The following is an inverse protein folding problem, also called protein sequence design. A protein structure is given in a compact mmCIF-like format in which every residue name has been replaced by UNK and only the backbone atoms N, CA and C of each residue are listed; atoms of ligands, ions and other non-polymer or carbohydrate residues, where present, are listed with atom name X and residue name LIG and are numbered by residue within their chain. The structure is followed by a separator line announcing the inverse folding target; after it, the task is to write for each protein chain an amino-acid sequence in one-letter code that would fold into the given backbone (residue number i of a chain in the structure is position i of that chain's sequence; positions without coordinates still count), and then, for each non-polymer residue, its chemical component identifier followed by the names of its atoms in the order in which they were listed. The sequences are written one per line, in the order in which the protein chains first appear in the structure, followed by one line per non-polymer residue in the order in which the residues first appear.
data_IF_429577182168
#
_entry.id   IF_429577182168
#
_cell.length_a   1.000
_cell.length_b   1.000
_cell.length_c   1.000
_cell.angle_alpha   90.00
_cell.angle_beta   90.00
_cell.angle_gamma   90.00
#
_symmetry.space_group_name_H-M   'P 1'
#
loop_
_entity.id
_entity.type
_entity.pdbx_description
1 polymer ?
#
# COMPACT_ATOMS: atom_id res chain seq x y z
N UNK A 1 0.06 -10.77 15.23
CA UNK A 1 -0.79 -11.32 16.94
C UNK A 1 -2.09 -11.23 16.61
N UNK A 2 -2.54 -9.91 16.17
CA UNK A 2 -4.29 -9.59 15.58
C UNK A 2 -4.65 -11.14 14.74
N UNK A 3 -4.43 -10.87 13.81
CA UNK A 3 -4.53 -12.19 12.90
C UNK A 3 -4.61 -13.74 13.01
N UNK A 4 -3.71 -14.12 14.53
CA UNK A 4 -3.68 -15.44 15.28
C UNK A 4 -4.67 -15.47 16.32
N UNK A 5 -5.00 -14.31 16.84
CA UNK A 5 -5.82 -13.98 17.93
C UNK A 5 -7.46 -14.09 17.41
N UNK A 6 -7.35 -13.40 16.39
CA UNK A 6 -8.97 -13.58 15.74
C UNK A 6 -9.22 -14.74 14.66
N UNK A 7 -8.09 -15.60 14.63
CA UNK A 7 -8.28 -17.10 14.03
C UNK A 7 -8.64 -17.92 15.35
N UNK A 8 -7.98 -17.74 16.64
CA UNK A 8 -8.23 -18.68 17.85
C UNK A 8 -9.62 -18.57 18.53
N UNK A 9 -10.06 -17.45 18.11
CA UNK A 9 -11.49 -16.55 18.59
C UNK A 9 -12.53 -16.99 17.82
N UNK A 10 -12.84 -17.13 16.47
CA UNK A 10 -13.13 -17.01 15.35
C UNK A 10 -14.21 -15.78 15.38
N UNK A 11 -13.19 -14.99 15.57
CA UNK A 11 -13.91 -13.26 15.05
C UNK A 11 -13.38 -12.66 14.03
N UNK A 12 -13.89 -11.30 13.93
CA UNK A 12 -13.72 -10.73 12.41
C UNK A 12 -12.52 -9.96 12.98
N UNK A 13 -11.98 -9.27 11.63
CA UNK A 13 -10.40 -8.80 11.78
C UNK A 13 -10.31 -7.63 10.84
N UNK A 14 -9.73 -6.44 10.70
CA UNK A 14 -9.43 -5.77 9.59
C UNK A 14 -8.39 -5.57 9.19
N UNK A 15 -7.76 -6.18 8.11
CA UNK A 15 -6.60 -6.19 8.33
C UNK A 15 -5.90 -5.81 6.24
N UNK A 16 -4.86 -5.15 6.61
CA UNK A 16 -3.98 -4.71 4.82
C UNK A 16 -3.92 -6.03 4.45
N UNK A 17 -3.97 -6.38 2.80
CA UNK A 17 -4.26 -7.62 1.95
C UNK A 17 -2.48 -8.26 2.01
N UNK A 18 -1.19 -7.45 2.22
CA UNK A 18 0.51 -7.48 2.01
C UNK A 18 -0.38 -8.73 3.33
N UNK A 19 -0.22 -8.18 4.64
CA UNK A 19 -0.24 -8.81 5.76
C UNK A 19 -1.15 -10.34 5.72
N UNK A 20 -2.51 -9.82 5.34
CA UNK A 20 -3.36 -11.75 4.68
C UNK A 20 -2.30 -12.50 3.69
N UNK A 21 -1.65 -12.02 2.77
CA UNK A 21 -0.99 -12.67 2.31
C UNK A 21 0.16 -13.82 2.57
N UNK A 22 1.00 -12.84 3.23
CA UNK A 22 2.10 -13.19 4.08
C UNK A 22 1.66 -14.33 5.22
N UNK A 23 0.60 -13.80 5.93
CA UNK A 23 -0.11 -14.93 7.14
C UNK A 23 -0.61 -16.26 6.70
N UNK A 24 0.20 -17.15 6.66
CA UNK A 24 0.02 -18.65 6.42
C UNK A 24 -0.64 -18.83 7.69
N UNK A 25 -0.92 -18.81 8.64
CA UNK A 25 -1.66 -19.65 9.87
C UNK A 25 -3.02 -19.07 9.53
N UNK A 26 -3.63 -19.24 8.58
CA UNK A 26 -4.95 -18.65 9.02
C UNK A 26 -5.96 -19.38 9.66
N UNK A 27 -6.27 -20.46 9.91
CA UNK A 27 -7.24 -22.06 10.21
C UNK A 27 -8.61 -21.34 9.26
N UNK A 28 -9.43 -20.62 10.08
CA UNK A 28 -11.31 -21.04 9.08
C UNK A 28 -10.93 -19.80 8.87
N UNK A 29 -10.67 -18.36 9.00
CA UNK A 29 -10.41 -16.98 8.62
C UNK A 29 -10.33 -17.26 7.09
N UNK A 30 -11.60 -16.11 6.37
CA UNK A 30 -11.24 -16.06 5.09
C UNK A 30 -11.67 -14.62 4.56
N UNK A 31 -11.75 -13.81 3.70
CA UNK A 31 -11.98 -12.61 3.22
C UNK A 31 -13.45 -12.73 2.78
N UNK A 32 -14.06 -12.41 4.25
CA UNK A 32 -15.53 -11.75 3.80
C UNK A 32 -15.90 -10.52 3.07
N UNK A 33 -14.90 -9.31 3.20
CA UNK A 33 -15.16 -7.86 2.34
C UNK A 33 -13.79 -7.76 1.75
N UNK A 34 -13.89 -7.25 0.66
CA UNK A 34 -12.67 -6.72 -0.07
C UNK A 34 -13.17 -5.69 -0.90
N UNK A 35 -12.51 -4.70 -1.55
CA UNK A 35 -12.52 -3.95 -2.74
C UNK A 35 -13.45 -2.68 -2.62
N UNK A 36 -14.08 -2.72 -1.43
CA UNK A 36 -14.85 -1.28 -0.69
C UNK A 36 -13.93 -0.28 -0.73
N UNK A 37 -14.41 1.07 -1.30
CA UNK A 37 -13.68 2.55 -1.57
C UNK A 37 -13.27 2.83 -0.15
N UNK A 38 -14.10 2.26 0.99
CA UNK A 38 -13.84 2.79 2.15
C UNK A 38 -12.23 1.99 2.99
N UNK A 39 -11.94 1.14 1.89
CA UNK A 39 -11.02 0.35 2.34
C UNK A 39 -9.69 0.36 1.93
N UNK A 40 -9.55 1.43 0.93
CA UNK A 40 -8.09 2.13 0.21
C UNK A 40 -7.68 2.41 0.97
N UNK A 41 -6.36 1.91 1.26
CA UNK A 41 -5.22 2.64 2.35
C UNK A 41 -4.31 3.30 0.94
N UNK A 42 -4.69 4.69 0.97
CA UNK A 42 -4.06 5.47 -0.14
C UNK A 42 -2.92 6.33 0.29
N UNK A 43 -1.63 6.06 -0.30
CA UNK A 43 -0.60 6.67 -0.15
C UNK A 43 0.31 7.66 -0.76
N UNK A 44 0.62 8.57 -0.10
CA UNK A 44 1.09 9.96 -0.71
C UNK A 44 2.93 9.94 -0.53
N UNK A 45 3.36 10.94 -1.56
CA UNK A 45 4.74 11.05 -0.94
C UNK A 45 5.20 12.58 -1.33
N UNK A 46 5.45 13.01 0.06
CA UNK A 46 5.76 14.27 0.08
C UNK A 46 7.33 14.78 0.11
N UNK A 47 7.57 15.56 -0.17
CA UNK A 47 9.11 16.31 -0.55
C UNK A 47 9.21 17.40 1.09
N UNK A 48 10.60 16.81 1.97
CA UNK A 48 10.27 17.59 3.09
C UNK A 48 11.07 19.32 2.48
N UNK A 49 10.76 20.38 3.23
CA UNK A 49 11.29 21.66 2.97
C UNK A 49 12.64 22.35 2.80
N UNK A 50 13.25 22.28 1.90
CA UNK A 50 14.70 22.63 2.11
C UNK A 50 14.86 24.14 2.66
N UNK A 51 13.65 25.02 2.70
CA UNK A 51 14.33 26.48 3.29
C UNK A 51 14.34 26.15 4.92
N UNK A 52 13.14 24.68 4.86
CA UNK A 52 13.62 24.24 6.92
C UNK A 52 14.55 23.71 7.10
N UNK A 53 15.29 22.58 6.30
CA UNK A 53 16.10 21.39 5.84
C UNK A 53 17.24 21.55 4.95
N UNK A 54 17.73 22.51 5.34
CA UNK A 54 19.03 23.12 3.65
C UNK A 54 19.74 21.98 4.05
N UNK A 55 20.01 20.89 4.29
CA UNK A 55 20.62 19.51 3.98
C UNK A 55 20.39 18.45 3.76
N UNK A 56 19.02 18.94 3.15
CA UNK A 56 17.83 17.78 2.11
C UNK A 56 18.25 17.86 0.82
N UNK A 57 18.19 16.44 0.60
CA UNK A 57 18.52 16.33 -0.97
C UNK A 57 17.40 16.58 -1.84
N UNK A 58 16.92 17.85 -1.79
CA UNK A 58 15.93 18.20 -3.01
C UNK A 58 15.59 17.77 -3.73
N UNK A 59 16.78 17.65 -4.58
CA UNK A 59 16.72 17.44 -6.01
C UNK A 59 16.82 16.24 -6.24
N UNK A 60 17.72 14.90 -5.62
CA UNK A 60 16.97 13.73 -5.55
C UNK A 60 15.63 13.23 -5.56
N UNK A 61 15.37 13.97 -4.06
CA UNK A 61 13.76 13.83 -3.37
C UNK A 61 12.42 14.11 -4.37
N UNK A 62 12.94 15.25 -5.42
CA UNK A 62 11.98 15.30 -6.63
C UNK A 62 12.16 14.33 -7.54
N UNK A 63 13.13 13.97 -8.25
CA UNK A 63 13.34 12.98 -8.97
C UNK A 63 12.87 11.50 -8.97
N UNK A 64 12.92 11.15 -7.22
CA UNK A 64 11.80 10.09 -6.99
C UNK A 64 10.60 10.15 -7.26
N UNK A 65 10.00 11.46 -6.82
CA UNK A 65 8.43 12.07 -6.92
C UNK A 65 7.88 11.80 -8.39
N UNK A 66 8.95 12.27 -9.02
CA UNK A 66 8.61 12.72 -10.59
C UNK A 66 8.87 11.06 -10.59
N UNK A 67 9.27 10.37 -11.03
CA UNK A 67 9.30 8.88 -10.97
C UNK A 67 8.26 7.90 -11.11
N UNK A 68 8.19 8.37 -9.09
CA UNK A 68 6.80 7.80 -8.70
C UNK A 68 5.34 7.92 -9.53
N UNK A 69 5.27 9.42 -9.76
CA UNK A 69 4.03 9.39 -10.42
C UNK A 69 4.39 9.29 -12.36
N UNK A 70 5.22 9.03 -12.98
CA UNK A 70 5.86 8.67 -14.19
C UNK A 70 4.85 7.56 -14.76
N UNK A 71 4.64 7.16 -15.98
CA UNK A 71 4.34 5.96 -16.37
C UNK A 71 4.71 4.65 -15.96
N UNK A 72 6.41 4.66 -16.07
CA UNK A 72 6.60 3.69 -15.75
C UNK A 72 7.43 3.54 -14.20
N UNK A 73 6.76 4.28 -13.58
CA UNK A 73 6.87 4.27 -11.93
C UNK A 73 5.56 3.27 -11.71
N UNK A 74 4.03 3.63 -12.03
CA UNK A 74 3.22 3.57 -12.20
C UNK A 74 2.98 2.26 -12.29
N UNK A 75 3.61 2.01 -13.74
CA UNK A 75 3.58 0.64 -13.89
C UNK A 75 4.39 -0.78 -12.90
N UNK A 76 5.19 -0.08 -12.36
CA UNK A 76 6.10 -0.59 -11.43
C UNK A 76 5.49 -0.87 -10.28
N UNK A 77 4.78 -0.32 -9.67
CA UNK A 77 3.96 -0.09 -8.65
C UNK A 77 2.47 -1.16 -9.15
N UNK A 78 1.97 -1.41 -9.96
CA UNK A 78 0.95 -2.17 -10.67
C UNK A 78 1.39 -3.52 -11.02
N UNK A 79 3.43 -3.91 -11.29
CA UNK A 79 3.65 -4.77 -11.27
C UNK A 79 4.38 -5.98 -10.25
N UNK A 80 4.25 -4.98 -8.92
CA UNK A 80 4.72 -5.79 -7.70
C UNK A 80 3.18 -6.68 -7.52
N UNK A 81 3.72 -8.13 -7.18
CA UNK A 81 3.27 -8.96 -6.80
C UNK A 81 3.63 -9.91 -5.83
N UNK A 82 3.21 -10.14 -4.84
CA UNK A 82 3.57 -11.71 -3.70
C UNK A 82 2.59 -12.37 -3.75
N UNK A 83 2.91 -13.68 -3.90
CA UNK A 83 2.56 -14.78 -4.92
C UNK A 83 1.42 -15.02 -5.78
N UNK A 84 1.89 -14.21 -6.63
CA UNK A 84 1.13 -13.65 -7.78
C UNK A 84 -0.24 -12.83 -7.44
N UNK A 85 -0.40 -12.56 -6.65
CA UNK A 85 -1.49 -11.64 -6.56
C UNK A 85 -0.86 -9.43 -6.24
N UNK A 86 -1.01 -8.84 -6.78
CA UNK A 86 -1.09 -7.81 -7.36
C UNK A 86 -1.68 -6.99 -5.36
N UNK A 87 -0.39 -6.20 -4.98
CA UNK A 87 -0.80 -5.64 -3.94
C UNK A 87 -1.01 -4.18 -4.10
N UNK A 88 -0.43 -3.80 -4.73
CA UNK A 88 -0.45 -2.16 -5.08
C UNK A 88 -1.25 -1.62 -6.18
N UNK A 89 -2.18 -0.53 -6.27
CA UNK A 89 -2.91 -0.07 -7.24
C UNK A 89 -2.74 1.06 -7.44
N UNK A 90 -1.65 1.60 -8.66
CA UNK A 90 -1.13 2.92 -8.93
C UNK A 90 -2.69 3.62 -9.28
N UNK A 91 -2.61 5.24 -8.75
CA UNK A 91 -3.58 6.37 -8.82
C UNK A 91 -2.97 7.26 -9.02
N UNK A 92 -1.74 7.82 -8.96
CA UNK A 92 -1.35 9.05 -9.57
C UNK A 92 -1.91 10.17 -10.06
N UNK A 93 -2.62 9.46 -11.33
CA UNK A 93 -3.23 10.74 -12.51
C UNK A 93 -5.28 10.30 -12.26
N UNK A 94 -5.41 9.13 -11.14
CA UNK A 94 -6.61 9.09 -11.08
C UNK A 94 -6.97 10.58 -10.09
N UNK A 95 -8.27 11.28 -11.21
CA UNK A 95 -8.99 12.74 -10.11
C UNK A 95 -9.71 11.77 -9.21
N UNK A 96 -9.29 12.42 -7.97
CA UNK A 96 -10.24 11.85 -6.83
C UNK A 96 -11.51 12.97 -6.90
N UNK A 97 -11.97 10.88 -6.74
CA UNK A 97 -13.61 11.12 -6.94
C UNK A 97 -14.40 12.07 -5.69
#
# INVERSE_FOLDING_TARGET
AALNTASALQAYVLSDRGTWISFKNRGDLDVLVEGDKRLFNQYGVMLVNPEKHPTVKKDDGRAFVNWLISPEGQAAIAGYKIDGQQLFFPDAHKKGS
#
